data_IF_330945096855
#
_entry.id   IF_330945096855
#
_cell.length_a   1.000
_cell.length_b   1.000
_cell.length_c   1.000
_cell.angle_alpha   90.00
_cell.angle_beta   90.00
_cell.angle_gamma   90.00
#
_symmetry.space_group_name_H-M   'P 1'
#
loop_
_entity.id
_entity.type
_entity.pdbx_description
1 polymer ?
#
# COMPACT_ATOMS: atom_id res chain seq x y z
N UNK A 1 -3.35 -11.75 -4.39
CA UNK A 1 -2.11 -11.37 -4.67
C UNK A 1 -1.64 -10.04 -4.25
N UNK A 2 -2.83 -8.99 -4.58
CA UNK A 2 -2.79 -7.08 -3.90
C UNK A 2 -2.95 -7.23 -2.88
N UNK A 3 -4.09 -8.08 -2.22
CA UNK A 3 -4.14 -7.87 -0.84
C UNK A 3 -3.22 -8.29 0.36
N UNK A 4 -1.95 -9.47 -0.11
CA UNK A 4 -0.61 -9.83 0.29
C UNK A 4 0.26 -8.54 0.38
N UNK A 5 0.05 -7.71 -0.64
CA UNK A 5 1.17 -6.87 -0.64
C UNK A 5 0.71 -5.43 0.34
N UNK A 6 -0.71 -5.39 -0.20
CA UNK A 6 -1.62 -3.82 1.32
C UNK A 6 -1.08 -4.56 2.64
N UNK A 7 -1.66 -6.43 3.27
CA UNK A 7 -0.46 -6.75 4.39
C UNK A 7 0.36 -5.99 4.50
N UNK A 8 1.16 -6.40 3.95
CA UNK A 8 2.91 -6.25 4.55
C UNK A 8 2.98 -5.31 4.75
N UNK A 9 2.58 -4.01 4.33
CA UNK A 9 2.47 -2.33 4.53
C UNK A 9 1.93 -2.03 5.80
N UNK A 10 0.56 -2.62 5.75
CA UNK A 10 -0.15 -3.02 6.92
C UNK A 10 1.01 -3.32 8.04
N UNK A 11 1.25 -4.86 8.28
CA UNK A 11 2.03 -5.15 8.96
C UNK A 11 3.71 -4.80 9.43
N UNK A 12 4.26 -4.12 8.55
CA UNK A 12 5.23 -2.97 8.23
C UNK A 12 4.99 -1.40 9.63
N UNK A 13 3.47 -1.04 9.19
CA UNK A 13 3.12 0.30 9.68
C UNK A 13 2.66 -0.17 11.45
N UNK A 14 2.27 -1.90 11.85
CA UNK A 14 1.75 -2.39 13.06
C UNK A 14 3.04 -2.41 13.60
N UNK A 15 4.39 -2.53 13.09
CA UNK A 15 5.54 -3.36 13.63
C UNK A 15 6.04 -1.60 14.29
N UNK A 16 6.01 -0.50 13.42
CA UNK A 16 6.82 0.74 13.75
C UNK A 16 7.07 1.19 13.37
N UNK A 17 7.77 0.21 11.97
CA UNK A 17 9.14 0.46 11.26
C UNK A 17 8.77 1.25 10.02
N UNK A 18 9.08 2.88 9.94
CA UNK A 18 8.91 3.46 9.24
C UNK A 18 9.69 3.28 7.30
N UNK A 19 10.73 2.92 8.04
CA UNK A 19 11.70 2.25 6.70
C UNK A 19 11.51 1.27 5.93
N UNK A 20 10.94 0.80 6.86
CA UNK A 20 10.53 -1.07 6.26
C UNK A 20 8.79 -0.64 5.84
N UNK A 21 8.39 -0.34 5.93
CA UNK A 21 6.82 0.54 5.80
C UNK A 21 7.10 1.63 4.69
N UNK A 22 7.86 2.18 4.45
CA UNK A 22 7.94 3.16 2.92
C UNK A 22 8.42 2.01 2.00
N UNK A 23 9.44 1.18 2.43
CA UNK A 23 10.15 0.20 1.32
C UNK A 23 8.90 -0.92 0.68
N UNK A 24 8.40 -1.40 1.90
CA UNK A 24 6.94 -2.02 1.35
C UNK A 24 5.84 -1.18 0.60
N UNK A 25 5.84 -0.31 0.57
CA UNK A 25 4.90 0.81 -0.04
C UNK A 25 5.23 1.06 -0.98
N UNK A 26 6.66 1.16 -1.27
CA UNK A 26 7.65 1.46 -2.70
C UNK A 26 6.99 -0.08 -3.88
N UNK A 27 7.29 -1.14 -3.24
CA UNK A 27 7.08 -2.38 -4.14
C UNK A 27 5.42 -2.52 -4.38
N UNK A 28 4.26 -2.37 -3.48
CA UNK A 28 2.95 -2.49 -3.39
C UNK A 28 2.91 -1.39 -4.89
N UNK A 29 2.78 -0.23 -4.78
CA UNK A 29 2.18 0.98 -5.66
C UNK A 29 2.04 0.23 -7.11
N UNK A 30 3.11 -0.45 -7.62
CA UNK A 30 3.27 -0.60 -9.21
C UNK A 30 2.18 -2.04 -9.09
N UNK A 31 2.36 -3.04 -8.55
CA UNK A 31 1.50 -4.01 -8.55
C UNK A 31 -0.15 -3.95 -8.09
N UNK A 32 -0.22 -2.87 -7.50
CA UNK A 32 -2.01 -2.31 -7.04
C UNK A 32 -2.31 -1.72 -8.41
N UNK A 33 -1.66 -0.32 -9.16
CA UNK A 33 -1.82 -0.28 -10.21
C UNK A 33 -1.83 -0.66 -11.37
N UNK A 34 -0.70 -1.69 -11.58
CA UNK A 34 -1.41 -2.41 -12.90
C UNK A 34 -2.31 -3.75 -12.66
N UNK A 35 -2.67 -4.06 -11.00
CA UNK A 35 -3.79 -5.15 -11.08
C UNK A 35 -5.10 -4.06 -11.45
N UNK A 36 -5.26 -2.87 -11.24
CA UNK A 36 -6.16 -1.67 -11.78
C UNK A 36 -6.44 -1.65 -12.96
N UNK A 37 -5.54 -1.53 -13.81
CA UNK A 37 -5.52 -1.12 -15.09
C UNK A 37 -6.08 -2.67 -15.75
N UNK A 38 -6.02 -4.14 -15.46
CA UNK A 38 -6.26 -5.17 -15.78
C UNK A 38 -7.84 -4.98 -15.10
N UNK A 39 -8.70 -4.60 -14.39
CA UNK A 39 -9.89 -4.16 -14.08
C UNK A 39 -10.17 -5.04 -13.12
N UNK A 40 -9.17 -6.09 -12.09
CA UNK A 40 -9.60 -6.61 -11.39
C UNK A 40 -10.11 -5.86 -9.53
N UNK A 41 -9.43 -4.69 -9.58
CA UNK A 41 -10.23 -3.56 -8.56
C UNK A 41 -10.76 -2.35 -9.32
N UNK A 42 -11.21 -1.42 -8.78
CA UNK A 42 -11.57 -0.24 -9.17
C UNK A 42 -10.27 1.03 -9.10
N UNK A 43 -10.34 1.70 -9.96
CA UNK A 43 -9.02 2.80 -10.27
C UNK A 43 -9.28 3.52 -9.00
N UNK A 44 -10.04 3.87 -8.41
CA UNK A 44 -10.78 5.14 -7.11
C UNK A 44 -10.49 3.76 -5.77
N UNK A 45 -10.54 2.51 -5.96
CA UNK A 45 -10.46 1.75 -4.95
C UNK A 45 -8.86 1.38 -4.64
N UNK A 46 -8.21 1.19 -6.01
CA UNK A 46 -6.69 1.30 -5.92
C UNK A 46 -5.86 2.47 -5.14
N UNK A 47 -6.80 3.81 -5.66
CA UNK A 47 -5.84 5.15 -5.48
C UNK A 47 -6.42 5.15 -3.45
N UNK A 48 -7.74 4.67 -3.27
CA UNK A 48 -8.15 4.78 -1.81
C UNK A 48 -6.78 4.44 -0.71
N UNK A 49 -6.77 3.33 -1.51
CA UNK A 49 -5.91 2.26 -0.36
C UNK A 49 -4.82 2.92 -0.60
N UNK A 50 -4.16 3.42 -1.69
CA UNK A 50 -2.69 4.28 -1.68
C UNK A 50 -2.22 5.48 -0.77
N UNK A 51 -3.85 6.62 -0.85
CA UNK A 51 -3.61 7.34 0.24
C UNK A 51 -3.88 7.28 1.24
N UNK A 52 -4.95 6.46 1.96
CA UNK A 52 -4.81 5.57 3.51
C UNK A 52 -3.37 5.47 4.17
N UNK A 53 -2.43 4.37 3.01
CA UNK A 53 -1.51 4.05 3.15
C UNK A 53 -0.38 5.03 3.73
N UNK A 54 -0.21 5.84 2.74
CA UNK A 54 0.49 7.43 3.00
C UNK A 54 0.55 8.29 3.91
N UNK A 55 -0.41 8.50 4.30
CA UNK A 55 -1.72 9.68 5.31
C UNK A 55 -1.41 8.24 6.60
N UNK A 56 -1.36 7.07 6.82
CA UNK A 56 -0.47 6.43 7.97
C UNK A 56 1.03 6.39 8.38
N UNK A 57 1.62 6.21 7.10
CA UNK A 57 3.44 6.22 7.27
C UNK A 57 3.80 7.69 7.36
N UNK A 58 2.83 8.46 6.92
CA UNK A 58 3.20 9.60 7.75
C UNK A 58 2.99 10.49 9.08
N UNK A 59 1.77 9.64 9.38
CA UNK A 59 1.34 9.79 10.90
C UNK A 59 2.58 9.14 12.12
N UNK A 60 3.15 8.19 11.21
CA UNK A 60 4.42 7.67 12.06
C UNK A 60 5.70 8.18 12.67
N UNK A 61 5.55 9.30 12.79
CA UNK A 61 6.58 10.41 12.76
C UNK A 61 7.98 9.99 12.90
#
# INVERSE_FOLDING_TARGET
MVRTFIKKVYAAIAAGDKDAAQKAFNEMQPIVDRQSCKGLIHKNKAARHKSNLVAQINAMQ
#
